data_IF_186801763408
#
_entry.id   IF_186801763408
#
_cell.length_a   1.000
_cell.length_b   1.000
_cell.length_c   1.000
_cell.angle_alpha   90.00
_cell.angle_beta   90.00
_cell.angle_gamma   90.00
#
_symmetry.space_group_name_H-M   'P 1'
#
loop_
_entity.id
_entity.type
_entity.pdbx_description
1 polymer ?
#
# COMPACT_ATOMS: atom_id res chain seq x y z
N UNK A 1 22.83 19.96 20.73
CA UNK A 1 22.69 20.00 19.28
C UNK A 1 23.89 19.08 18.92
N UNK A 2 23.85 17.91 18.86
CA UNK A 2 24.28 16.95 18.23
C UNK A 2 24.71 17.77 16.38
N UNK A 3 26.28 18.13 16.09
CA UNK A 3 26.76 18.50 14.73
C UNK A 3 26.79 17.01 13.94
N UNK A 4 25.87 17.40 12.71
CA UNK A 4 25.45 16.67 11.89
C UNK A 4 26.94 15.85 10.70
N UNK A 5 27.83 15.24 11.34
CA UNK A 5 28.98 14.71 10.82
C UNK A 5 29.34 15.11 9.15
N UNK A 6 27.66 14.23 8.79
CA UNK A 6 27.73 13.81 7.37
C UNK A 6 26.96 15.15 6.15
N UNK A 7 27.09 16.34 6.63
CA UNK A 7 26.27 17.52 6.01
C UNK A 7 24.81 17.58 5.75
N UNK A 8 24.13 16.98 6.19
CA UNK A 8 22.93 16.59 6.14
C UNK A 8 22.34 17.77 6.64
N UNK A 9 22.58 19.17 5.89
CA UNK A 9 21.58 20.14 6.10
C UNK A 9 19.77 19.93 6.34
N UNK A 10 19.55 20.42 7.42
CA UNK A 10 18.28 20.71 8.35
C UNK A 10 17.22 20.15 7.09
N UNK A 11 17.31 18.61 7.74
CA UNK A 11 16.27 18.04 6.82
C UNK A 11 15.02 17.84 7.79
N UNK A 12 14.16 18.54 7.63
CA UNK A 12 12.93 18.68 8.04
C UNK A 12 12.14 17.45 7.70
N UNK A 13 12.61 16.42 9.21
CA UNK A 13 12.30 15.38 9.35
C UNK A 13 10.73 15.08 8.86
N UNK A 14 9.66 16.03 8.47
CA UNK A 14 8.33 16.03 7.99
C UNK A 14 8.80 15.64 6.44
N UNK A 15 9.58 15.83 5.89
CA UNK A 15 9.99 15.56 4.65
C UNK A 15 10.19 14.01 4.35
N UNK A 16 10.85 13.39 5.44
CA UNK A 16 11.21 11.92 5.83
C UNK A 16 9.98 11.22 6.70
N UNK A 17 9.01 11.74 6.39
CA UNK A 17 7.99 10.90 6.77
C UNK A 17 7.33 10.59 5.45
N UNK A 18 8.22 9.51 5.37
CA UNK A 18 8.48 8.49 4.31
C UNK A 18 6.83 7.50 4.61
N UNK A 19 6.27 7.41 5.57
CA UNK A 19 5.12 7.33 6.10
C UNK A 19 4.12 8.83 6.43
N UNK A 20 3.57 9.68 6.52
CA UNK A 20 2.87 10.77 6.71
C UNK A 20 1.86 10.13 7.19
N UNK A 21 0.79 8.95 7.36
CA UNK A 21 0.20 8.49 7.68
C UNK A 21 0.56 7.07 8.14
N UNK A 22 0.47 7.29 9.35
CA UNK A 22 0.08 5.94 10.45
C UNK A 22 -0.88 4.91 9.86
N UNK A 23 -1.86 5.58 8.85
CA UNK A 23 -2.79 4.91 7.84
C UNK A 23 -2.33 3.59 6.77
N UNK A 24 -1.48 4.65 6.56
CA UNK A 24 -0.49 3.99 5.04
C UNK A 24 0.59 2.98 5.57
N UNK A 25 1.10 3.11 6.81
CA UNK A 25 1.84 1.84 7.44
C UNK A 25 1.21 0.72 8.13
N UNK A 26 -0.75 1.49 8.64
CA UNK A 26 -1.61 0.09 9.06
C UNK A 26 -1.50 -0.49 8.13
N UNK A 27 -2.06 0.08 6.60
CA UNK A 27 -2.12 -1.21 5.51
C UNK A 27 -1.60 -2.00 4.95
N UNK A 28 0.11 -1.61 4.87
CA UNK A 28 1.23 -2.65 4.36
C UNK A 28 1.06 -3.75 6.04
N UNK A 29 1.09 -3.61 6.84
CA UNK A 29 0.73 -4.46 8.43
C UNK A 29 -0.81 -5.21 8.09
N UNK A 30 -1.47 -4.84 7.94
CA UNK A 30 -2.96 -5.28 7.62
C UNK A 30 -2.53 -6.33 6.29
N UNK A 31 -1.89 -6.35 5.35
CA UNK A 31 -1.45 -7.00 3.81
C UNK A 31 -0.54 -7.82 4.81
N UNK A 32 0.71 -8.06 5.16
CA UNK A 32 0.93 -9.06 6.09
C UNK A 32 0.59 -10.03 7.01
N UNK A 33 -0.66 -9.81 7.83
CA UNK A 33 -1.32 -10.17 8.73
C UNK A 33 -2.37 -11.06 7.90
N UNK A 34 -3.10 -10.65 6.40
CA UNK A 34 -3.96 -11.40 5.77
C UNK A 34 -3.55 -12.86 4.98
N UNK A 35 -2.02 -12.81 4.44
CA UNK A 35 -1.52 -13.54 3.61
C UNK A 35 0.08 -14.25 4.82
N UNK A 36 0.41 -13.74 6.00
CA UNK A 36 1.41 -14.60 5.88
C UNK A 36 2.69 -14.51 4.81
N UNK A 37 2.32 -13.50 4.13
CA UNK A 37 3.67 -13.31 3.14
C UNK A 37 3.76 -11.62 2.29
N UNK A 38 4.85 -12.32 2.55
CA UNK A 38 5.61 -10.56 1.60
C UNK A 38 5.49 -10.43 0.51
N UNK A 39 4.88 -9.42 -0.43
CA UNK A 39 5.00 -10.14 -2.02
C UNK A 39 6.42 -9.47 -2.33
N UNK A 40 7.42 -10.01 -3.20
CA UNK A 40 8.33 -9.54 -3.81
C UNK A 40 8.60 -8.27 -4.25
N UNK A 41 7.22 -7.60 -4.95
CA UNK A 41 7.22 -6.54 -5.96
C UNK A 41 7.83 -5.63 -4.79
N UNK A 42 6.68 -5.20 -3.66
CA UNK A 42 6.83 -4.72 -2.46
C UNK A 42 7.79 -4.22 -1.81
N UNK A 43 9.07 -5.73 -1.16
CA UNK A 43 9.99 -5.93 -1.38
C UNK A 43 11.32 -4.83 -1.97
N UNK A 44 10.73 -5.34 -3.45
CA UNK A 44 11.91 -4.73 -4.28
C UNK A 44 11.69 -3.58 -4.27
N UNK A 45 10.37 -2.37 -4.24
CA UNK A 45 10.21 -1.27 -3.95
C UNK A 45 11.09 -0.60 -2.72
N UNK A 46 10.86 -1.29 -1.34
CA UNK A 46 11.45 -0.92 -0.01
C UNK A 46 12.99 -0.89 -0.33
N UNK A 47 13.30 -2.11 -0.59
CA UNK A 47 15.23 -2.14 -0.57
C UNK A 47 15.46 -1.42 -2.12
N UNK A 48 14.53 -0.49 -2.85
CA UNK A 48 14.68 0.50 -3.47
C UNK A 48 14.90 1.77 -3.00
N UNK A 49 14.12 1.64 -1.96
CA UNK A 49 13.91 2.78 -1.24
C UNK A 49 14.98 3.43 -0.68
N UNK A 50 15.34 2.46 -0.15
CA UNK A 50 17.14 2.23 1.29
C UNK A 50 17.93 2.30 0.25
N UNK A 51 18.24 2.08 -0.77
CA UNK A 51 19.16 1.91 -1.65
C UNK A 51 19.40 3.53 -2.54
N UNK A 52 18.57 4.45 -2.64
CA UNK A 52 18.11 5.82 -2.70
C UNK A 52 18.47 6.58 -1.52
N UNK A 53 18.13 6.25 -0.32
CA UNK A 53 17.83 6.73 0.80
C UNK A 53 19.95 6.88 1.00
N UNK A 54 20.56 5.38 1.07
CA UNK A 54 21.99 5.54 0.89
C UNK A 54 22.52 6.71 0.04
N UNK A 55 22.25 6.58 -1.31
CA UNK A 55 22.49 7.48 -1.98
C UNK A 55 22.55 8.92 -2.10
N UNK A 56 21.41 8.72 -1.20
CA UNK A 56 21.35 10.61 -0.73
C UNK A 56 22.18 11.09 0.55
N UNK A 57 22.32 10.12 1.10
CA UNK A 57 23.11 10.61 2.51
C UNK A 57 24.38 10.80 2.08
N UNK A 58 25.08 9.87 1.06
CA UNK A 58 26.57 10.40 0.71
C UNK A 58 26.68 11.08 -0.79
N UNK A 59 25.76 12.25 -0.85
CA UNK A 59 25.59 12.53 -2.47
C UNK A 59 26.63 13.92 -2.38
N UNK A 60 27.70 14.25 -3.42
CA UNK A 60 28.41 15.17 -3.54
C UNK A 60 27.89 16.41 -3.15
N UNK A 61 26.83 16.83 -3.97
CA UNK A 61 26.05 17.51 -4.20
C UNK A 61 24.46 17.43 -3.85
N UNK A 62 23.90 18.64 -3.55
CA UNK A 62 22.01 19.20 -3.21
C UNK A 62 21.27 18.72 -4.22
N UNK A 63 21.52 19.12 -5.42
CA UNK A 63 20.93 18.02 -6.98
C UNK A 63 20.98 16.99 -6.66
N UNK A 64 22.00 15.96 -6.48
CA UNK A 64 21.58 14.56 -6.42
C UNK A 64 21.16 13.97 -5.29
N UNK A 65 21.26 14.68 -4.07
CA UNK A 65 20.49 14.45 -3.31
C UNK A 65 18.97 14.36 -3.10
N UNK A 66 18.60 15.60 -3.89
CA UNK A 66 17.36 15.74 -4.32
C UNK A 66 16.48 14.54 -5.64
N UNK A 67 17.32 14.61 -6.27
CA UNK A 67 17.28 13.33 -7.19
C UNK A 67 16.81 12.03 -6.46
N UNK A 68 17.66 12.07 -5.75
CA UNK A 68 17.35 10.82 -5.11
C UNK A 68 16.16 10.49 -4.47
N UNK A 69 16.06 11.74 -3.34
CA UNK A 69 14.73 11.72 -2.87
C UNK A 69 13.62 11.73 -3.32
N UNK A 70 13.31 12.02 -4.64
CA UNK A 70 12.52 12.21 -5.79
C UNK A 70 12.06 10.41 -6.04
N UNK A 71 13.13 9.97 -6.21
CA UNK A 71 13.11 9.20 -6.50
C UNK A 71 12.49 8.20 -5.35
N UNK A 72 12.84 8.19 -4.21
CA UNK A 72 12.22 7.43 -2.92
C UNK A 72 10.68 7.53 -3.18
N UNK A 73 10.08 9.22 -3.27
CA UNK A 73 8.81 9.28 -3.30
C UNK A 73 7.98 8.38 -4.30
N UNK A 74 8.55 8.35 -5.34
CA UNK A 74 8.03 7.49 -6.39
C UNK A 74 8.22 6.16 -6.02
N UNK A 75 9.38 5.37 -5.42
CA UNK A 75 9.18 4.32 -5.38
C UNK A 75 8.18 3.80 -3.96
N UNK A 76 7.90 4.75 -3.05
CA UNK A 76 7.13 4.74 -2.25
C UNK A 76 5.69 4.76 -3.05
N UNK A 77 5.53 5.82 -3.51
CA UNK A 77 3.66 5.33 -4.45
C UNK A 77 3.49 4.09 -5.08
N UNK A 78 4.33 3.38 -5.69
CA UNK A 78 4.82 2.00 -6.15
C UNK A 78 3.89 1.79 -5.09
N UNK A 79 5.21 1.20 -4.33
CA UNK A 79 4.74 0.09 -2.82
C UNK A 79 2.96 0.31 -2.19
N UNK A 80 2.86 1.84 -2.37
CA UNK A 80 1.49 1.79 -2.07
C UNK A 80 -0.02 1.34 -2.90
N UNK A 81 0.73 1.48 -4.00
CA UNK A 81 -0.52 1.10 -5.19
C UNK A 81 -0.52 -0.29 -5.16
N UNK A 82 0.67 -1.25 -5.45
CA UNK A 82 0.85 -2.91 -5.01
C UNK A 82 0.29 -2.91 -3.83
N UNK A 83 0.73 -2.22 -2.85
CA UNK A 83 -0.59 -3.13 -1.25
C UNK A 83 -1.94 -3.10 -1.87
N UNK A 84 -2.75 -1.64 -2.26
CA UNK A 84 -4.05 -1.67 -3.14
C UNK A 84 -4.49 -2.48 -4.10
N UNK A 85 -3.42 -3.09 -4.90
CA UNK A 85 -4.00 -3.88 -5.90
C UNK A 85 -3.66 -5.69 -5.25
N UNK A 86 -2.72 -6.01 -4.41
CA UNK A 86 -2.87 -7.50 -3.77
C UNK A 86 -3.87 -7.22 -2.81
N UNK A 87 -4.58 -6.10 -2.33
CA UNK A 87 -5.47 -6.23 -1.12
C UNK A 87 -6.70 -6.60 -1.79
N UNK A 88 -6.93 -5.89 -3.13
CA UNK A 88 -8.00 -6.19 -3.91
C UNK A 88 -7.96 -7.39 -4.33
N UNK A 89 -7.24 -8.20 -4.76
CA UNK A 89 -7.11 -9.62 -4.91
C UNK A 89 -7.61 -10.62 -3.83
N UNK A 90 -6.83 -10.17 -3.04
CA UNK A 90 -7.40 -11.02 -1.40
C UNK A 90 -8.81 -11.21 -1.26
N UNK A 91 -9.14 -9.64 -1.15
CA UNK A 91 -10.68 -9.62 -0.84
C UNK A 91 -11.13 -10.57 -2.18
N UNK A 92 -11.34 -10.19 -2.74
CA UNK A 92 -12.01 -11.04 -4.24
C UNK A 92 -11.71 -12.52 -4.14
N UNK A 93 -10.70 -13.35 -3.58
CA UNK A 93 -10.49 -14.76 -3.56
C UNK A 93 -11.39 -14.66 -2.39
N UNK A 94 -11.50 -14.04 -1.02
CA UNK A 94 -11.74 -14.65 0.13
C UNK A 94 -13.59 -14.07 -0.17
N UNK A 95 -14.05 -13.67 -0.91
CA UNK A 95 -15.40 -13.20 -1.57
C UNK A 95 -15.78 -14.48 -2.23
N UNK A 96 -15.64 -14.81 -3.07
CA UNK A 96 -15.57 -16.22 -4.00
C UNK A 96 -15.60 -17.18 -3.15
N UNK A 97 -14.28 -17.71 -2.41
CA UNK A 97 -14.25 -19.06 -1.30
C UNK A 97 -15.00 -18.76 -0.15
N UNK A 98 -15.82 -17.82 0.20
CA UNK A 98 -17.17 -17.56 1.33
C UNK A 98 -18.75 -17.88 0.56
N UNK A 99 -18.23 -17.61 -0.89
CA UNK A 99 -19.78 -18.06 -1.56
C UNK A 99 -19.86 -19.30 -1.95
N UNK A 100 -18.05 -20.06 -2.81
CA UNK A 100 -17.89 -21.36 -2.25
C UNK A 100 -18.33 -22.26 -1.15
N UNK A 101 -18.09 -21.70 0.13
CA UNK A 101 -18.36 -22.65 1.07
C UNK A 101 -19.63 -22.73 1.87
N UNK A 102 -20.21 -21.59 1.64
CA UNK A 102 -21.71 -21.69 2.13
C UNK A 102 -22.48 -21.68 0.60
N UNK A 103 -22.23 -22.53 -0.04
CA UNK A 103 -22.90 -22.65 -1.72
C UNK A 103 -24.28 -23.30 -0.58
N UNK A 104 -24.49 -24.12 -0.13
CA UNK A 104 -26.13 -25.08 0.42
C UNK A 104 -26.25 -24.43 1.96
N UNK A 105 -26.00 -23.03 2.21
CA UNK A 105 -26.40 -22.68 3.10
C UNK A 105 -27.61 -21.01 2.80
N UNK A 106 -28.48 -21.77 2.90
CA UNK A 106 -29.49 -20.25 3.29
C UNK A 106 -28.99 -19.31 3.40
N UNK A 107 -28.58 -18.17 2.89
CA UNK A 107 -27.89 -16.97 3.36
C UNK A 107 -28.95 -15.80 3.31
N UNK A 108 -30.08 -16.18 3.55
CA UNK A 108 -31.39 -14.89 2.76
C UNK A 108 -31.85 -14.68 4.80
N UNK A 109 -31.66 -15.49 5.73
CA UNK A 109 -32.47 -14.59 6.56
C UNK A 109 -31.44 -14.03 7.25
N UNK A 110 -29.95 -13.83 6.73
CA UNK A 110 -28.88 -13.42 7.81
C UNK A 110 -29.72 -11.70 7.41
N UNK A 111 -29.24 -10.79 8.22
CA UNK A 111 -29.32 -9.77 8.40
C UNK A 111 -30.97 -9.35 8.06
N UNK A 112 -32.16 -10.08 8.50
CA UNK A 112 -33.12 -9.42 7.77
C UNK A 112 -33.29 -9.60 6.28
N UNK A 113 -32.89 -10.56 5.52
CA UNK A 113 -32.90 -10.95 4.32
C UNK A 113 -32.16 -9.92 4.14
N UNK A 114 -30.99 -8.74 4.22
CA UNK A 114 -30.20 -8.00 3.68
C UNK A 114 -28.96 -7.91 3.20
N UNK A 115 -28.55 -8.90 3.59
CA UNK A 115 -27.01 -9.53 4.01
C UNK A 115 -26.58 -9.76 2.45
N UNK A 116 -26.87 -10.43 1.73
CA UNK A 116 -26.44 -10.96 0.34
C UNK A 116 -26.92 -9.57 -0.49
N UNK A 117 -27.80 -9.14 -0.70
CA UNK A 117 -27.65 -7.22 -1.36
C UNK A 117 -26.62 -6.62 -1.26
N UNK A 118 -26.38 -6.70 0.51
CA UNK A 118 -25.37 -5.31 0.99
C UNK A 118 -24.24 -5.91 0.70
N UNK A 119 -23.44 -7.25 0.83
CA UNK A 119 -22.44 -7.86 -0.05
C UNK A 119 -22.37 -7.56 -1.16
N UNK A 120 -23.31 -7.75 -2.29
CA UNK A 120 -23.34 -7.65 -3.80
C UNK A 120 -23.36 -6.43 -3.61
N UNK A 121 -23.87 -5.53 -3.70
CA UNK A 121 -23.38 -3.69 -3.35
C UNK A 121 -22.52 -3.50 -3.10
N UNK A 122 -21.28 -3.63 -2.14
CA UNK A 122 -20.14 -2.92 -1.67
C UNK A 122 -19.12 -4.52 -2.79
N UNK A 123 -19.47 -5.00 -3.33
CA UNK A 123 -18.56 -5.21 -4.16
C UNK A 123 -18.65 -4.75 -5.62
N UNK A 124 -19.90 -4.53 -5.84
CA UNK A 124 -20.02 -3.74 -7.33
C UNK A 124 -18.94 -2.44 -7.10
N UNK A 125 -19.45 -1.58 -6.13
CA UNK A 125 -19.02 -0.42 -5.74
C UNK A 125 -17.11 0.08 -5.63
N UNK A 126 -17.11 -1.14 -5.09
CA UNK A 126 -15.52 -1.65 -5.01
C UNK A 126 -14.79 -2.00 -6.42
N UNK A 127 -15.65 -2.99 -7.05
CA UNK A 127 -14.86 -3.12 -8.57
C UNK A 127 -15.48 -1.87 -9.38
N UNK A 128 -16.20 -0.76 -9.66
CA UNK A 128 -16.89 0.90 -9.87
C UNK A 128 -14.97 1.35 -9.72
N UNK A 129 -14.95 1.49 -8.39
CA UNK A 129 -13.89 2.33 -8.00
C UNK A 129 -12.67 2.16 -8.46
N UNK A 130 -12.08 0.73 -8.67
CA UNK A 130 -10.71 -0.10 -9.38
C UNK A 130 -10.67 0.07 -10.55
N UNK A 131 -11.98 0.06 -11.14
CA UNK A 131 -12.03 0.31 -13.15
C UNK A 131 -11.50 1.89 -13.10
N UNK A 132 -12.40 2.42 -12.54
CA UNK A 132 -11.85 3.76 -12.05
C UNK A 132 -10.72 4.61 -12.33
N UNK A 133 -10.08 3.93 -11.35
CA UNK A 133 -8.39 4.25 -10.57
C UNK A 133 -7.52 3.86 -11.92
N UNK A 134 -7.90 2.54 -12.59
CA UNK A 134 -6.60 2.34 -13.48
C UNK A 134 -6.98 2.70 -15.03
N UNK A 135 -8.40 3.78 -15.05
CA UNK A 135 -8.63 4.49 -16.13
C UNK A 135 -7.74 6.19 -15.89
N UNK A 136 -7.67 6.44 -14.72
CA UNK A 136 -7.17 7.91 -14.42
C UNK A 136 -5.57 7.75 -14.31
N UNK A 137 -4.61 6.57 -14.98
CA UNK A 137 -3.46 6.05 -15.12
C UNK A 137 -2.93 6.70 -16.55
#
# INVERSE_FOLDING_TARGET
MISNPYGFRDWDWEDFKLYPDLEKQDRINQFEILKNEFPIELQNEIRAMYGHLARAAIAATPEEAERNLAKIKSHTKRALLDCYKYSCIIFSDQYEEFFRDYHGVDLTYLEDGNFLRRVHQLREAATEQLKAAKCAE
#
